data_IF_912347430176
#
_entry.id   IF_912347430176
#
_cell.length_a   1.000
_cell.length_b   1.000
_cell.length_c   1.000
_cell.angle_alpha   90.00
_cell.angle_beta   90.00
_cell.angle_gamma   90.00
#
_symmetry.space_group_name_H-M   'P 1'
#
loop_
_entity.id
_entity.type
_entity.pdbx_description
1 polymer ?
#
# COMPACT_ATOMS: atom_id res chain seq x y z
N UNK A 1 -3.03 4.46 4.79
CA UNK A 1 -2.69 2.52 5.36
C UNK A 1 -4.37 2.20 5.08
N UNK A 2 -4.83 1.34 4.45
CA UNK A 2 -5.90 0.38 4.46
C UNK A 2 -6.25 -1.33 5.05
N UNK A 3 -6.42 -1.12 5.70
CA UNK A 3 -6.61 -2.81 6.41
C UNK A 3 -7.96 -3.53 5.00
N UNK A 4 -7.33 -4.77 4.81
CA UNK A 4 -8.20 -5.60 3.80
C UNK A 4 -8.15 -7.09 4.71
N UNK A 5 -9.18 -7.66 4.34
CA UNK A 5 -9.74 -8.60 4.72
C UNK A 5 -8.89 -9.66 3.71
N UNK A 6 -7.97 -10.55 4.59
CA UNK A 6 -7.42 -12.43 3.91
C UNK A 6 -8.53 -12.84 3.45
N UNK A 7 -8.58 -13.52 2.39
CA UNK A 7 -9.59 -14.24 1.41
C UNK A 7 -9.53 -15.78 2.30
N UNK A 8 -10.66 -16.24 2.89
CA UNK A 8 -11.17 -17.43 3.71
C UNK A 8 -10.78 -18.58 3.00
N UNK A 9 -9.71 -19.17 2.56
CA UNK A 9 -9.20 -20.37 1.99
C UNK A 9 -8.38 -20.91 2.18
N UNK A 10 -8.59 -22.39 2.42
CA UNK A 10 -7.23 -23.38 2.92
C UNK A 10 -6.40 -23.28 1.34
N UNK A 11 -5.49 -22.98 2.76
CA UNK A 11 -4.06 -22.65 2.00
C UNK A 11 -3.23 -23.70 0.98
N UNK A 12 -3.25 -25.15 1.24
CA UNK A 12 -2.89 -26.01 0.56
C UNK A 12 -3.47 -26.38 -0.67
N UNK A 13 -4.98 -26.54 -0.62
CA UNK A 13 -5.99 -26.21 -1.37
C UNK A 13 -5.84 -25.25 -2.64
N UNK A 14 -5.53 -24.10 -1.70
CA UNK A 14 -5.33 -22.80 -2.65
C UNK A 14 -3.68 -22.65 -3.83
N UNK A 15 -2.63 -23.44 -2.82
CA UNK A 15 -1.19 -23.44 -3.20
C UNK A 15 -1.52 -24.52 -4.70
N UNK A 16 -2.27 -25.76 -4.24
CA UNK A 16 -2.33 -26.86 -5.47
C UNK A 16 -3.28 -26.36 -6.60
N UNK A 17 -4.13 -25.61 -6.59
CA UNK A 17 -4.82 -24.85 -7.84
C UNK A 17 -4.14 -24.10 -8.00
N UNK A 18 -3.23 -23.27 -7.68
CA UNK A 18 -1.93 -22.28 -8.60
C UNK A 18 -0.86 -23.74 -9.11
N UNK A 19 -0.43 -25.02 -8.81
CA UNK A 19 0.30 -25.47 -9.49
C UNK A 19 -0.53 -26.31 -10.67
N UNK A 20 -1.70 -26.01 -10.51
CA UNK A 20 -2.36 -26.94 -11.47
C UNK A 20 -3.01 -25.90 -12.57
N UNK A 21 -3.21 -24.62 -12.49
CA UNK A 21 -3.18 -23.40 -13.03
C UNK A 21 -1.76 -23.47 -14.25
N UNK A 22 -0.60 -23.95 -13.88
CA UNK A 22 0.70 -23.75 -14.19
C UNK A 22 0.60 -24.58 -15.71
N UNK A 23 0.78 -24.00 -17.03
CA UNK A 23 1.22 -24.60 -17.65
C UNK A 23 2.01 -25.92 -18.30
N UNK A 24 1.86 -26.52 -19.19
CA UNK A 24 3.05 -28.26 -19.12
C UNK A 24 3.77 -27.07 -19.89
N UNK A 25 5.68 -27.78 -18.90
CA UNK A 25 6.41 -27.72 -19.42
C UNK A 25 6.91 -28.24 -20.56
N UNK A 26 8.00 -27.22 -21.65
CA UNK A 26 8.06 -28.40 -22.75
C UNK A 26 9.05 -29.18 -22.00
N UNK A 27 9.02 -30.69 -22.86
CA UNK A 27 10.10 -31.33 -23.14
C UNK A 27 10.04 -32.29 -21.81
N UNK A 28 8.45 -32.21 -21.17
CA UNK A 28 7.98 -32.90 -19.98
C UNK A 28 6.75 -34.40 -20.26
N UNK A 29 6.70 -34.21 -21.76
CA UNK A 29 5.75 -35.11 -22.62
C UNK A 29 6.20 -36.52 -22.84
N UNK A 30 7.48 -36.72 -21.95
CA UNK A 30 7.94 -38.57 -21.58
C UNK A 30 8.24 -38.86 -20.21
N UNK A 31 8.00 -37.79 -19.14
CA UNK A 31 7.68 -38.01 -17.95
C UNK A 31 6.65 -38.58 -17.23
N UNK A 32 6.90 -39.69 -16.32
CA UNK A 32 5.82 -39.85 -15.29
C UNK A 32 4.87 -38.74 -14.89
N UNK A 33 3.88 -38.68 -14.24
CA UNK A 33 3.27 -37.76 -13.47
C UNK A 33 4.14 -36.86 -12.71
N UNK A 34 4.68 -37.88 -11.57
CA UNK A 34 5.79 -37.19 -10.69
C UNK A 34 6.71 -36.64 -10.81
N UNK A 35 7.20 -36.47 -12.10
CA UNK A 35 8.63 -36.35 -12.81
C UNK A 35 8.33 -35.15 -13.61
N UNK A 36 7.14 -34.71 -14.04
CA UNK A 36 6.54 -33.29 -14.37
C UNK A 36 6.97 -31.80 -13.33
N UNK A 37 7.50 -30.84 -13.84
CA UNK A 37 6.70 -29.64 -13.00
C UNK A 37 6.05 -29.85 -11.80
N UNK A 38 4.65 -30.08 -12.61
CA UNK A 38 2.95 -29.97 -11.35
C UNK A 38 3.59 -31.00 -10.26
N UNK A 39 4.03 -32.33 -10.80
CA UNK A 39 4.57 -33.10 -9.61
C UNK A 39 5.03 -33.30 -8.93
N UNK A 40 6.76 -32.87 -9.04
CA UNK A 40 7.48 -32.06 -8.10
C UNK A 40 7.02 -31.13 -7.16
N UNK A 41 6.16 -30.40 -7.57
CA UNK A 41 5.88 -28.96 -6.73
C UNK A 41 4.87 -29.62 -6.02
N UNK A 42 3.62 -30.55 -6.53
CA UNK A 42 2.89 -31.17 -5.48
C UNK A 42 3.27 -31.79 -4.33
N UNK A 43 4.91 -33.04 -4.88
CA UNK A 43 4.97 -33.49 -3.91
C UNK A 43 5.97 -32.81 -2.82
N UNK A 44 6.34 -31.20 -2.99
CA UNK A 44 7.17 -30.67 -2.04
C UNK A 44 5.86 -30.15 -1.40
N UNK A 45 4.85 -29.23 -2.00
CA UNK A 45 3.76 -29.14 -1.05
C UNK A 45 3.19 -30.31 0.39
N UNK A 46 3.03 -31.49 -0.22
CA UNK A 46 3.27 -32.90 0.64
C UNK A 46 3.76 -32.67 1.66
N UNK A 47 5.34 -33.04 1.32
CA UNK A 47 6.41 -33.25 2.46
C UNK A 47 6.56 -32.02 3.46
N UNK A 48 6.02 -30.79 2.52
CA UNK A 48 6.38 -29.87 3.67
C UNK A 48 4.93 -28.99 4.42
N UNK A 49 4.20 -30.01 4.39
CA UNK A 49 2.98 -29.49 4.43
C UNK A 49 2.65 -28.32 5.81
N UNK A 50 3.19 -29.26 6.93
CA UNK A 50 3.57 -28.81 7.98
C UNK A 50 4.06 -27.49 8.21
N UNK A 51 5.39 -27.33 7.55
CA UNK A 51 5.92 -26.21 7.43
C UNK A 51 5.25 -24.61 6.66
N UNK A 52 4.27 -25.01 5.44
CA UNK A 52 3.17 -24.35 4.65
C UNK A 52 2.41 -23.93 5.82
N UNK A 53 1.93 -24.70 6.41
CA UNK A 53 0.62 -24.30 7.71
C UNK A 53 1.08 -23.70 8.66
N UNK A 54 2.74 -23.70 8.84
CA UNK A 54 2.70 -22.88 10.42
C UNK A 54 3.10 -21.66 10.15
N UNK A 55 2.75 -20.75 8.81
CA UNK A 55 2.71 -19.71 8.57
C UNK A 55 0.65 -19.26 8.74
N UNK A 56 0.23 -19.85 8.16
CA UNK A 56 -1.30 -19.53 9.15
C UNK A 56 -1.41 -19.60 10.74
N UNK A 57 -0.39 -20.53 11.36
CA UNK A 57 -0.48 -20.32 12.92
C UNK A 57 0.34 -19.27 13.45
N UNK A 58 1.36 -18.33 12.16
CA UNK A 58 1.79 -17.40 13.04
C UNK A 58 1.29 -16.25 12.60
N UNK A 59 0.43 -16.31 11.48
CA UNK A 59 -0.55 -15.17 10.92
C UNK A 59 -1.39 -15.12 11.63
N UNK A 60 -2.25 -16.08 12.16
CA UNK A 60 -3.26 -16.20 13.54
C UNK A 60 -3.05 -15.48 14.86
N UNK A 61 -1.65 -15.96 15.62
CA UNK A 61 -1.08 -15.70 16.26
C UNK A 61 -0.66 -14.23 16.05
N UNK A 62 -0.57 -13.29 14.70
CA UNK A 62 0.13 -11.84 14.59
C UNK A 62 1.67 -12.21 14.82
N UNK A 63 2.27 -12.98 14.47
CA UNK A 63 4.10 -14.04 15.26
C UNK A 63 4.43 -14.02 13.51
N UNK A 64 4.02 -13.52 12.94
CA UNK A 64 4.63 -13.79 11.56
C UNK A 64 6.42 -13.93 11.59
N UNK A 65 7.15 -12.73 12.11
CA UNK A 65 8.25 -12.88 12.56
C UNK A 65 8.64 -13.69 13.47
N UNK A 66 8.62 -14.80 14.06
CA UNK A 66 8.96 -16.11 14.33
C UNK A 66 8.96 -17.20 13.48
N UNK A 67 8.80 -17.03 11.82
CA UNK A 67 8.86 -17.78 10.75
C UNK A 67 10.42 -17.07 10.43
N UNK A 68 10.97 -16.19 10.86
CA UNK A 68 12.73 -15.91 10.74
C UNK A 68 13.71 -17.01 10.79
N UNK A 69 14.27 -17.33 9.78
CA UNK A 69 15.22 -18.70 10.42
C UNK A 69 14.89 -20.02 10.04
N UNK A 70 13.63 -20.28 9.73
CA UNK A 70 12.69 -21.43 10.33
C UNK A 70 12.44 -22.75 8.67
N UNK A 71 12.90 -21.65 7.36
CA UNK A 71 12.64 -22.42 6.84
C UNK A 71 13.46 -24.01 6.25
N UNK A 72 12.60 -25.05 5.44
CA UNK A 72 13.56 -26.19 5.76
C UNK A 72 14.67 -26.05 4.38
N UNK A 73 15.55 -27.04 4.58
CA UNK A 73 16.54 -26.57 3.24
C UNK A 73 16.15 -27.58 2.06
N UNK A 74 16.36 -26.68 1.14
CA UNK A 74 16.03 -27.02 0.07
C UNK A 74 16.69 -27.34 -1.53
N UNK A 75 17.00 -27.38 -1.87
CA UNK A 75 17.47 -27.75 -3.68
C UNK A 75 17.37 -26.54 -4.31
N UNK A 76 18.56 -25.88 -4.85
CA UNK A 76 18.23 -24.74 -5.51
C UNK A 76 17.54 -24.58 -6.75
N UNK A 77 17.07 -25.42 -7.52
CA UNK A 77 16.34 -26.27 -8.29
C UNK A 77 14.84 -26.29 -7.70
N UNK A 78 14.79 -26.95 -6.49
CA UNK A 78 13.33 -26.76 -5.93
C UNK A 78 12.86 -25.11 -5.75
N UNK A 79 13.65 -24.35 -5.04
CA UNK A 79 13.51 -23.13 -4.91
C UNK A 79 13.01 -22.23 -5.99
N UNK A 80 13.77 -22.64 -7.21
CA UNK A 80 13.13 -21.72 -8.22
C UNK A 80 11.79 -22.16 -9.02
N UNK A 81 11.82 -23.63 -8.42
CA UNK A 81 10.19 -23.93 -8.86
C UNK A 81 9.33 -24.01 -8.45
N UNK A 82 9.41 -23.64 -7.24
CA UNK A 82 8.40 -23.01 -6.10
C UNK A 82 8.13 -21.87 -6.13
N UNK A 83 9.29 -20.96 -6.62
CA UNK A 83 9.31 -19.27 -6.88
C UNK A 83 8.09 -19.28 -7.96
N UNK A 84 8.52 -20.14 -9.14
CA UNK A 84 7.78 -19.74 -10.02
C UNK A 84 6.38 -19.79 -10.73
N UNK A 85 6.00 -20.64 -9.58
CA UNK A 85 4.65 -20.72 -9.31
C UNK A 85 3.77 -19.38 -9.43
N UNK A 86 4.27 -18.37 -8.86
CA UNK A 86 4.22 -17.19 -8.55
C UNK A 86 4.01 -16.71 -10.23
N UNK A 87 2.85 -15.73 -10.56
CA UNK A 87 2.88 -14.60 -11.73
C UNK A 87 1.92 -14.16 -11.53
N UNK A 88 1.83 -12.88 -11.40
CA UNK A 88 0.83 -11.86 -11.06
C UNK A 88 -0.67 -11.79 -12.13
N UNK A 89 -0.47 -12.22 -13.54
CA UNK A 89 -1.56 -12.76 -14.07
C UNK A 89 -2.09 -14.03 -14.27
N UNK A 90 -1.54 -15.00 -13.45
CA UNK A 90 -1.94 -16.05 -13.34
C UNK A 90 -4.18 -16.18 -12.20
N UNK A 91 -4.01 -17.14 -13.09
CA UNK A 91 -5.85 -17.19 -12.95
C UNK A 91 -5.93 -17.56 -11.43
N UNK A 92 -5.42 -17.95 -10.62
CA UNK A 92 -5.94 -18.10 -9.15
C UNK A 92 -5.01 -16.93 -8.45
N UNK A 93 -4.44 -16.33 -8.57
CA UNK A 93 -3.52 -15.04 -8.11
C UNK A 93 -4.37 -14.17 -8.21
N UNK A 94 -4.65 -14.01 -10.25
CA UNK A 94 -5.24 -12.83 -9.94
C UNK A 94 -7.15 -12.82 -9.54
N UNK A 95 -7.91 -14.20 -9.36
CA UNK A 95 -8.59 -14.01 -8.50
C UNK A 95 -9.01 -13.86 -6.86
N UNK A 96 -7.62 -14.32 -6.67
CA UNK A 96 -7.49 -14.05 -4.54
C UNK A 96 -7.23 -12.29 -4.83
N UNK A 97 -6.65 -11.64 -5.26
CA UNK A 97 -6.48 -10.30 -5.55
C UNK A 97 -7.56 -9.47 -5.99
N UNK A 98 -8.69 -9.97 -6.61
CA UNK A 98 -9.73 -9.23 -7.07
C UNK A 98 -10.61 -9.41 -6.11
N UNK A 99 -10.63 -10.61 -5.42
CA UNK A 99 -11.52 -10.93 -3.91
C UNK A 99 -11.21 -10.14 -2.85
N UNK A 100 -9.56 -10.42 -2.66
CA UNK A 100 -9.03 -9.17 -1.20
C UNK A 100 -9.14 -7.82 -1.49
N UNK A 101 -9.38 -7.24 -2.86
CA UNK A 101 -8.99 -5.68 -3.24
C UNK A 101 -10.94 -5.28 -3.64
N UNK A 102 -11.96 -6.38 -3.02
CA UNK A 102 -13.48 -6.14 -3.02
C UNK A 102 -13.98 -5.81 -1.86
N UNK A 103 -14.14 -4.90 -2.05
CA UNK A 103 -14.87 -3.63 -0.48
C UNK A 103 -16.28 -3.24 -0.75
N UNK A 104 -17.64 -4.51 -0.10
CA UNK A 104 -18.65 -4.06 -0.07
C UNK A 104 -19.72 -4.40 -1.59
N UNK A 105 -18.63 -5.21 -2.08
CA UNK A 105 -18.88 -5.67 -3.87
C UNK A 105 -18.29 -4.75 -4.86
N UNK A 106 -17.50 -3.93 -4.38
CA UNK A 106 -16.86 -2.84 -5.72
C UNK A 106 -15.25 -3.03 -5.14
N UNK A 107 -14.82 -3.16 -6.56
CA UNK A 107 -13.05 -3.28 -6.38
C UNK A 107 -12.30 -1.88 -6.15
N UNK A 108 -11.62 -2.12 -5.19
CA UNK A 108 -11.45 -0.77 -4.68
C UNK A 108 -9.67 -1.27 -5.00
N UNK A 109 -8.90 -0.88 -6.68
CA UNK A 109 -7.83 -0.85 -7.05
C UNK A 109 -6.66 -0.29 -6.63
N UNK A 110 -6.92 0.83 -5.66
CA UNK A 110 -5.66 1.40 -4.95
C UNK A 110 -4.88 0.50 -3.73
N UNK A 111 -3.81 0.75 -3.92
CA UNK A 111 -2.81 0.37 -3.13
C UNK A 111 -3.16 0.40 -1.64
N UNK A 112 -3.23 -0.45 -1.00
CA UNK A 112 -3.57 -0.47 0.27
C UNK A 112 -2.67 0.04 1.56
N UNK A 113 -1.47 0.22 0.63
CA UNK A 113 -0.17 0.89 1.79
C UNK A 113 -0.53 2.41 1.59
N UNK A 114 0.05 3.06 0.18
CA UNK A 114 -0.18 4.81 -0.11
C UNK A 114 -1.58 4.99 -0.28
N UNK A 115 -2.58 4.69 -0.92
CA UNK A 115 -3.77 4.56 -1.35
C UNK A 115 -3.40 5.67 -2.35
N UNK A 116 -2.26 6.31 -3.31
CA UNK A 116 -2.19 6.64 -4.36
C UNK A 116 -2.46 5.94 -5.64
N UNK A 117 -1.39 4.79 -5.65
CA UNK A 117 -1.05 4.46 -7.14
C UNK A 117 -1.99 2.89 -7.01
N UNK A 118 -2.45 2.57 -8.16
CA UNK A 118 -3.19 0.95 -8.81
C UNK A 118 -2.27 0.48 -8.38
N UNK A 119 -3.00 -1.06 -7.62
CA UNK A 119 -2.18 -1.80 -7.32
C UNK A 119 -1.74 -2.71 -9.14
N UNK A 120 -0.64 -3.19 -8.85
CA UNK A 120 0.00 -3.84 -10.22
C UNK A 120 0.94 -4.68 -9.77
N UNK A 121 1.27 -5.37 -8.24
CA UNK A 121 1.86 -6.05 -7.68
C UNK A 121 0.74 -7.18 -6.63
N UNK A 122 1.68 -8.35 -6.61
CA UNK A 122 1.23 -8.41 -5.23
C UNK A 122 2.54 -8.92 -4.14
N UNK A 123 2.75 -8.26 -3.07
CA UNK A 123 3.79 -8.16 -2.54
C UNK A 123 4.10 -9.50 -1.96
N UNK A 124 5.41 -10.22 -1.51
CA UNK A 124 5.91 -11.47 -0.47
C UNK A 124 6.14 -10.95 1.06
N UNK A 125 5.16 -11.10 1.49
CA UNK A 125 4.66 -10.44 3.24
C UNK A 125 5.98 -10.89 3.95
N UNK A 126 5.94 -12.55 3.88
CA UNK A 126 7.33 -13.33 4.04
C UNK A 126 8.45 -13.07 2.79
N UNK A 127 9.73 -12.81 1.78
CA UNK A 127 10.62 -12.89 0.94
C UNK A 127 10.37 -14.61 0.75
N UNK A 128 10.38 -14.34 -1.08
CA UNK A 128 10.44 -15.66 -1.53
C UNK A 128 11.34 -16.17 -1.92
N UNK A 129 12.41 -16.05 -1.64
CA UNK A 129 13.60 -16.02 -1.76
C UNK A 129 14.10 -16.51 -1.18
N UNK A 130 14.12 -16.34 0.31
CA UNK A 130 14.49 -16.89 1.20
C UNK A 130 13.40 -18.12 1.87
N UNK A 131 11.88 -18.21 1.25
CA UNK A 131 10.88 -18.79 2.07
C UNK A 131 10.10 -19.24 0.63
N UNK A 132 10.55 -20.25 -0.40
CA UNK A 132 9.92 -19.95 -1.23
C UNK A 132 8.82 -21.13 -1.49
N UNK A 133 8.31 -21.93 -0.23
CA UNK A 133 7.49 -22.27 -0.14
C UNK A 133 6.34 -21.65 0.07
N UNK A 134 6.13 -20.60 0.69
CA UNK A 134 5.27 -18.91 0.74
C UNK A 134 4.96 -18.29 -0.22
N UNK A 135 5.71 -18.76 -1.43
CA UNK A 135 5.98 -18.06 -2.84
C UNK A 135 4.29 -17.65 -3.12
N UNK A 136 3.36 -18.73 -2.93
CA UNK A 136 2.29 -18.85 -3.72
C UNK A 136 0.84 -18.64 -2.23
N UNK A 137 1.58 -18.16 -1.13
CA UNK A 137 0.77 -18.93 -0.10
C UNK A 137 -0.40 -17.31 0.29
N UNK A 138 -1.47 -17.45 -0.10
CA UNK A 138 -2.75 -17.03 -0.27
C UNK A 138 -2.62 -15.73 1.11
N UNK A 139 -2.34 -15.56 2.50
CA UNK A 139 -1.83 -15.10 2.77
C UNK A 139 -0.50 -14.55 3.16
N UNK A 140 0.05 -14.36 2.05
CA UNK A 140 1.77 -14.10 2.47
C UNK A 140 1.72 -13.10 0.75
N UNK A 141 0.67 -13.35 -0.28
CA UNK A 141 0.65 -12.23 -0.97
C UNK A 141 -0.46 -10.81 -0.62
N UNK A 142 0.44 -10.01 -0.46
CA UNK A 142 -0.06 -8.67 -0.37
C UNK A 142 -0.61 -7.91 -1.64
N UNK A 143 -1.54 -7.51 -1.50
CA UNK A 143 -2.03 -6.16 -3.29
C UNK A 143 -1.00 -5.19 -3.22
N UNK A 144 0.04 -4.72 -3.48
CA UNK A 144 0.80 -3.25 -3.72
C UNK A 144 0.74 -2.93 -5.02
N UNK A 145 1.44 -1.39 -5.43
CA UNK A 145 1.83 -1.03 -6.05
C UNK A 145 3.37 -1.04 -5.90
N UNK A 146 4.30 -1.44 -7.56
CA UNK A 146 5.23 -1.41 -7.49
C UNK A 146 6.63 -0.95 -6.82
N UNK A 147 6.29 0.55 -6.43
CA UNK A 147 6.73 1.66 -5.63
C UNK A 147 6.59 1.11 -4.27
N UNK A 148 5.65 0.88 -3.42
CA UNK A 148 5.79 0.12 -2.19
C UNK A 148 6.57 -1.25 -2.14
N UNK A 149 5.92 -1.94 -2.78
CA UNK A 149 6.69 -3.24 -2.76
C UNK A 149 8.10 -3.31 -3.15
N UNK A 150 8.55 -2.22 -3.79
CA UNK A 150 10.33 -2.30 -4.29
C UNK A 150 10.89 -1.51 -2.62
N UNK A 151 9.96 -0.50 -1.95
CA UNK A 151 10.48 -0.05 -0.74
C UNK A 151 10.49 -1.00 0.40
N UNK A 152 10.29 -1.97 0.52
CA UNK A 152 10.42 -3.14 1.40
C UNK A 152 11.42 -3.74 1.60
N UNK A 153 12.21 -4.27 2.15
CA UNK A 153 13.23 -4.93 2.46
C UNK A 153 13.15 -6.72 2.67
N UNK A 154 14.22 -7.43 2.21
CA UNK A 154 13.40 -8.94 2.76
C UNK A 154 13.87 -9.47 3.73
N UNK A 155 13.91 -8.44 4.94
CA UNK A 155 13.99 -8.40 6.32
C UNK A 155 12.78 -7.95 7.25
N UNK A 156 12.40 -9.65 7.69
CA UNK A 156 10.72 -9.73 8.12
C UNK A 156 11.13 -9.18 9.63
N UNK A 157 11.90 -8.84 10.46
CA UNK A 157 12.44 -8.59 11.62
C UNK A 157 13.09 -7.34 11.73
N UNK A 158 12.95 -6.61 12.92
CA UNK A 158 13.70 -5.25 12.92
C UNK A 158 15.33 -5.62 13.97
N UNK A 159 16.36 -5.31 13.88
CA UNK A 159 17.37 -6.01 14.65
C UNK A 159 17.09 -6.49 15.86
N UNK A 160 15.82 -6.49 16.71
CA UNK A 160 15.18 -6.50 18.09
C UNK A 160 14.40 -8.07 18.00
N UNK A 161 14.24 -8.12 16.61
CA UNK A 161 13.51 -9.68 16.41
C UNK A 161 12.03 -9.12 16.60
N UNK A 162 11.32 -7.89 16.46
CA UNK A 162 10.03 -7.92 16.26
C UNK A 162 9.44 -7.71 14.89
N UNK A 163 8.30 -7.99 14.35
CA UNK A 163 7.76 -7.84 13.25
C UNK A 163 8.18 -6.49 12.61
N UNK A 164 8.96 -5.99 11.40
CA UNK A 164 9.83 -4.88 10.95
C UNK A 164 8.67 -4.64 10.22
N UNK A 165 7.31 -4.49 9.47
CA UNK A 165 7.10 -3.89 8.66
C UNK A 165 5.13 -4.17 8.53
N UNK A 166 3.99 -2.96 8.44
CA UNK A 166 3.01 -2.93 8.32
C UNK A 166 2.49 -4.12 7.35
N UNK A 167 1.55 -4.97 7.88
CA UNK A 167 0.84 -6.48 7.33
C UNK A 167 -1.00 -5.51 7.28
N UNK A 168 -1.08 -5.72 5.67
CA UNK A 168 -2.39 -4.56 5.59
C UNK A 168 -3.61 -5.74 6.38
N UNK A 169 -3.40 -7.18 5.98
CA UNK A 169 -4.34 -8.07 6.66
C UNK A 169 -4.21 -8.03 8.42
N UNK A 170 -3.29 -7.78 8.76
CA UNK A 170 -3.06 -7.83 10.47
C UNK A 170 -3.05 -7.19 10.98
N UNK A 171 -2.85 -5.81 10.91
CA UNK A 171 -2.49 -4.37 11.24
C UNK A 171 -4.21 -3.70 11.15
N UNK A 172 -4.41 -2.77 12.36
CA UNK A 172 -5.58 -1.56 11.99
C UNK A 172 -4.75 -0.38 11.93
N UNK A 173 -5.12 0.32 11.06
CA UNK A 173 -4.75 1.37 11.49
C UNK A 173 -5.32 2.59 12.46
N UNK A 174 -4.66 3.35 12.69
CA UNK A 174 -4.95 4.32 14.13
C UNK A 174 -5.53 5.12 13.57
N UNK A 175 -7.08 5.90 14.32
CA UNK A 175 -7.96 6.75 14.55
C UNK A 175 -6.81 7.90 14.33
N UNK A 176 -6.13 8.14 15.14
CA UNK A 176 -5.37 9.19 15.65
C UNK A 176 -4.48 9.41 14.18
N UNK A 177 -4.13 10.80 14.47
CA UNK A 177 -3.09 11.65 12.99
C UNK A 177 -1.67 11.15 13.81
N UNK A 178 -1.18 10.41 12.24
CA UNK A 178 0.15 10.74 12.64
C UNK A 178 0.73 11.10 11.43
N UNK A 179 0.32 11.07 10.41
CA UNK A 179 0.62 11.85 9.20
C UNK A 179 0.43 13.25 9.03
N UNK A 180 1.60 13.99 8.80
CA UNK A 180 1.57 15.60 8.62
C UNK A 180 2.29 16.26 7.60
N UNK A 181 1.86 17.51 6.98
CA UNK A 181 2.70 17.69 6.09
C UNK A 181 3.11 19.25 6.62
N UNK A 182 3.77 20.15 5.64
CA UNK A 182 4.09 21.39 6.12
C UNK A 182 4.20 22.20 4.50
N UNK A 183 3.77 23.48 4.37
CA UNK A 183 3.49 24.15 3.14
C UNK A 183 4.81 25.03 3.57
N UNK A 184 5.61 24.66 2.37
CA UNK A 184 7.05 26.07 2.57
C UNK A 184 6.72 26.29 1.05
N UNK A 185 7.92 27.37 0.60
CA UNK A 185 7.74 28.05 -0.61
C UNK A 185 9.30 27.98 -1.36
N UNK A 186 8.95 27.72 -2.45
CA UNK A 186 9.73 27.30 -3.39
C UNK A 186 9.71 27.67 -4.59
N UNK A 187 10.61 28.76 -5.47
CA UNK A 187 10.59 29.23 -6.47
C UNK A 187 9.22 30.31 -6.54
N UNK A 188 8.54 30.97 -5.39
CA UNK A 188 7.17 31.07 -5.53
C UNK A 188 6.29 30.29 -5.40
N UNK A 189 5.86 28.99 -4.97
CA UNK A 189 4.80 28.05 -4.75
C UNK A 189 4.90 27.57 -4.23
N UNK A 190 3.84 26.77 -3.85
CA UNK A 190 3.96 25.55 -2.35
C UNK A 190 4.47 24.17 -2.89
N UNK A 191 5.23 24.26 -1.58
CA UNK A 191 6.32 22.79 -1.49
C UNK A 191 5.71 22.36 -0.48
N UNK A 192 5.32 20.85 -0.91
CA UNK A 192 4.66 20.20 0.38
C UNK A 192 6.25 19.20 1.30
N UNK A 193 6.42 19.30 2.47
CA UNK A 193 7.26 18.47 3.01
C UNK A 193 6.60 17.38 4.04
N UNK A 194 6.19 16.51 3.76
CA UNK A 194 5.63 15.32 4.80
C UNK A 194 6.81 15.05 6.00
N UNK A 195 6.01 14.70 7.04
CA UNK A 195 6.70 13.69 7.96
C UNK A 195 5.41 13.39 9.45
N UNK A 196 6.15 12.47 9.82
CA UNK A 196 5.02 11.84 11.09
C UNK A 196 5.50 11.85 12.04
N UNK A 197 4.34 11.87 13.58
CA UNK A 197 4.86 12.21 14.52
C UNK A 197 3.94 11.09 15.26
N UNK A 198 4.20 10.54 16.56
CA UNK A 198 3.64 9.32 17.10
C UNK A 198 2.70 9.56 17.62
N UNK A 199 2.56 10.98 18.58
CA UNK A 199 1.41 11.12 19.39
C UNK A 199 0.71 10.09 20.39
N UNK A 200 -0.20 9.84 20.57
CA UNK A 200 -0.79 9.00 21.01
C UNK A 200 -0.83 7.44 21.08
N UNK A 201 -0.20 7.12 19.80
CA UNK A 201 0.03 5.67 19.39
C UNK A 201 0.64 5.09 20.02
N UNK A 202 0.68 3.52 20.53
CA UNK A 202 1.48 2.79 20.92
C UNK A 202 3.00 3.00 20.36
N UNK A 203 3.93 2.46 20.78
CA UNK A 203 5.43 2.15 20.45
C UNK A 203 5.34 1.21 19.21
N UNK A 204 4.59 0.23 19.18
CA UNK A 204 4.67 -1.27 18.64
C UNK A 204 3.95 -0.76 17.27
N UNK A 205 2.88 -0.28 17.23
CA UNK A 205 2.08 0.53 15.80
C UNK A 205 2.84 1.46 15.64
N UNK A 206 3.26 2.40 16.16
CA UNK A 206 4.21 3.53 15.77
C UNK A 206 5.35 3.08 14.53
N UNK A 207 6.19 2.14 15.38
CA UNK A 207 7.18 1.51 14.80
C UNK A 207 6.73 0.79 13.67
N UNK A 208 5.48 -0.05 13.58
CA UNK A 208 5.46 -0.70 12.10
C UNK A 208 5.26 0.51 11.24
N UNK A 209 4.55 1.97 11.79
CA UNK A 209 3.95 2.66 10.67
C UNK A 209 5.37 3.33 10.35
N UNK A 210 6.22 3.40 10.78
CA UNK A 210 7.66 4.80 10.43
C UNK A 210 8.59 3.47 9.95
N UNK A 211 8.80 2.51 10.01
CA UNK A 211 9.53 1.31 8.93
C UNK A 211 8.63 1.58 7.45
N UNK A 212 7.64 1.36 7.94
CA UNK A 212 7.07 1.05 6.25
C UNK A 212 6.67 2.68 5.47
N UNK A 213 6.56 3.72 6.19
CA UNK A 213 6.40 4.89 5.32
C UNK A 213 7.81 5.49 4.99
N UNK A 214 8.60 5.40 6.32
CA UNK A 214 10.14 6.60 6.38
C UNK A 214 11.15 5.45 6.91
N UNK A 215 11.28 4.12 6.25
CA UNK A 215 12.71 3.17 6.20
C UNK A 215 13.37 3.79 5.73
N UNK A 216 14.66 4.77 6.51
CA UNK A 216 15.91 5.03 5.72
C UNK A 216 16.38 6.00 4.71
N UNK A 217 15.14 6.49 3.63
CA UNK A 217 14.96 6.73 2.60
C UNK A 217 13.94 7.53 2.27
N UNK A 218 12.47 8.03 2.77
CA UNK A 218 11.49 8.33 2.25
C UNK A 218 10.89 8.28 1.88
N UNK A 219 10.84 6.87 1.28
CA UNK A 219 10.39 6.22 0.06
C UNK A 219 8.94 6.57 -0.06
N UNK A 220 8.10 6.21 1.13
CA UNK A 220 6.32 6.49 0.95
C UNK A 220 6.37 8.33 0.59
N UNK A 221 7.52 8.72 1.43
CA UNK A 221 7.03 10.61 1.10
C UNK A 221 7.39 10.93 -0.51
N UNK A 222 8.40 9.99 -1.01
CA UNK A 222 8.53 10.93 -2.53
C UNK A 222 7.12 10.26 -3.41
N UNK A 223 6.38 9.33 -3.68
CA UNK A 223 4.98 8.74 -3.84
C UNK A 223 4.12 10.03 -3.36
N UNK A 224 3.97 10.40 -2.35
CA UNK A 224 3.43 11.35 -2.08
C UNK A 224 3.76 12.60 -2.48
N UNK A 225 4.79 12.99 -2.50
CA UNK A 225 5.52 14.18 -3.17
C UNK A 225 5.08 14.30 -4.63
N UNK A 226 4.29 13.24 -5.34
CA UNK A 226 4.35 13.06 -7.12
C UNK A 226 2.64 13.04 -7.02
N UNK A 227 2.54 13.39 -5.89
CA UNK A 227 0.54 13.34 -5.85
C UNK A 227 0.23 14.81 -5.82
N UNK A 228 1.25 15.39 -4.72
CA UNK A 228 0.79 17.20 -4.37
C UNK A 228 0.66 17.79 -5.75
N UNK A 229 1.24 17.98 -6.60
CA UNK A 229 1.19 18.92 -7.73
C UNK A 229 -0.47 18.60 -8.20
N UNK A 230 -1.06 17.52 -8.40
CA UNK A 230 -2.34 17.35 -8.17
C UNK A 230 -3.50 17.75 -7.54
N UNK A 231 -2.75 17.84 -6.35
CA UNK A 231 -3.70 18.07 -5.17
C UNK A 231 -3.41 19.53 -5.11
N UNK A 232 -3.01 20.37 -4.92
CA UNK A 232 -2.54 21.35 -5.32
C UNK A 232 -3.15 22.23 -6.01
N UNK A 233 -3.20 21.65 -7.41
CA UNK A 233 -3.91 22.38 -8.95
C UNK A 233 -5.38 21.99 -8.57
N UNK A 234 -6.12 21.01 -8.23
CA UNK A 234 -7.23 20.29 -7.96
C UNK A 234 -7.93 21.60 -6.76
N UNK A 235 -7.50 22.09 -6.11
CA UNK A 235 -7.46 22.61 -4.34
C UNK A 235 -7.60 23.66 -4.86
N UNK A 236 -6.84 24.72 -5.93
CA UNK A 236 -6.35 25.98 -6.34
C UNK A 236 -7.93 26.19 -7.41
N UNK A 237 -8.03 25.01 -8.11
CA UNK A 237 -9.12 25.49 -9.49
C UNK A 237 -10.62 25.68 -8.72
N UNK A 238 -10.54 24.64 -7.38
CA UNK A 238 -11.88 24.60 -6.57
C UNK A 238 -12.32 26.24 -6.29
N UNK A 239 -11.16 26.15 -5.43
CA UNK A 239 -11.48 28.08 -4.85
C UNK A 239 -11.53 29.14 -5.72
N UNK A 240 -10.89 29.02 -7.31
CA UNK A 240 -11.13 30.14 -8.20
C UNK A 240 -12.56 29.47 -8.74
N UNK A 241 -12.87 28.87 -8.76
CA UNK A 241 -14.60 28.18 -9.29
C UNK A 241 -15.26 28.89 -8.41
N UNK A 242 -15.01 28.46 -6.90
CA UNK A 242 -16.13 28.80 -5.90
C UNK A 242 -15.70 30.46 -5.57
N UNK A 243 -15.17 31.51 -6.11
CA UNK A 243 -15.11 32.49 -5.74
C UNK A 243 -15.72 33.13 -7.47
N UNK A 244 -15.48 32.63 -8.41
CA UNK A 244 -16.47 33.27 -9.69
C UNK A 244 -17.62 33.27 -9.68
N UNK A 245 -18.10 32.24 -9.39
CA UNK A 245 -19.37 31.48 -8.72
C UNK A 245 -20.13 32.37 -7.78
N UNK A 246 -19.33 32.85 -7.11
CA UNK A 246 -20.11 34.04 -5.78
C UNK A 246 -20.21 35.78 -6.63
N UNK A 247 -19.69 35.83 -7.87
CA UNK A 247 -19.35 37.18 -8.18
C UNK A 247 -19.63 38.07 -7.40
N UNK A 248 -18.58 37.89 -6.71
CA UNK A 248 -18.11 39.60 -5.79
C UNK A 248 -19.54 39.64 -4.27
N UNK A 249 -19.91 38.85 -4.32
CA UNK A 249 -21.35 38.36 -3.21
C UNK A 249 -20.31 38.37 -1.55
N UNK A 250 -18.97 37.30 -2.01
CA UNK A 250 -18.56 37.21 -0.48
C UNK A 250 -17.29 37.45 -0.45
N UNK A 251 -16.44 37.92 0.54
CA UNK A 251 -15.14 37.88 0.49
C UNK A 251 -14.53 37.28 0.03
N UNK A 252 -12.64 36.98 -0.14
CA UNK A 252 -11.74 36.13 -0.46
C UNK A 252 -11.72 35.07 0.93
N UNK A 253 -11.70 35.97 1.97
CA UNK A 253 -11.92 35.28 3.11
C UNK A 253 -12.94 34.40 3.50
N UNK A 254 -13.76 34.81 3.26
CA UNK A 254 -15.41 33.90 3.55
C UNK A 254 -14.79 32.87 2.64
N UNK A 255 -14.61 32.88 0.98
CA UNK A 255 -14.68 32.21 0.52
C UNK A 255 -13.78 30.71 0.72
N UNK A 256 -12.70 30.83 1.27
CA UNK A 256 -11.31 30.81 1.67
C UNK A 256 -11.88 29.56 3.09
N UNK A 257 -12.78 30.44 3.99
CA UNK A 257 -13.32 29.68 5.05
C UNK A 257 -14.51 28.47 4.84
N UNK A 258 -15.24 29.14 4.07
CA UNK A 258 -16.68 27.75 3.05
C UNK A 258 -15.37 26.42 2.72
N UNK A 259 -14.69 26.67 2.45
CA UNK A 259 -13.60 25.58 1.31
C UNK A 259 -13.07 24.74 2.58
N UNK A 260 -12.64 25.57 3.82
CA UNK A 260 -11.85 25.12 4.93
C UNK A 260 -13.41 24.46 5.51
N UNK A 261 -14.38 24.73 5.89
CA UNK A 261 -15.43 24.31 6.39
C UNK A 261 -15.61 22.82 5.98
N UNK A 262 -15.60 22.74 4.02
CA UNK A 262 -15.67 21.55 3.39
C UNK A 262 -14.96 20.42 3.88
N UNK A 263 -13.77 20.94 3.80
CA UNK A 263 -12.36 20.38 4.08
C UNK A 263 -12.27 19.67 5.28
N UNK A 264 -12.87 20.61 6.51
CA UNK A 264 -12.67 19.63 7.96
C UNK A 264 -13.50 18.99 7.78
N UNK A 265 -14.81 19.15 7.65
CA UNK A 265 -16.09 18.45 7.69
C UNK A 265 -16.12 16.48 6.82
N UNK A 266 -15.19 16.69 5.80
CA UNK A 266 -14.95 15.44 5.36
C UNK A 266 -13.44 14.81 5.64
N UNK A 267 -12.72 15.65 6.47
CA UNK A 267 -11.21 14.60 6.71
C UNK A 267 -11.34 13.47 7.40
N UNK A 268 -10.32 12.72 6.33
CA UNK A 268 -9.64 11.53 6.69
C UNK A 268 -8.49 11.78 7.51
N UNK A 269 -8.32 11.29 8.55
CA UNK A 269 -6.60 11.14 8.73
C UNK A 269 -5.90 10.36 8.52
N UNK A 270 -4.40 11.08 8.44
CA UNK A 270 -3.38 9.99 7.78
C UNK A 270 -4.00 9.48 5.97
N UNK A 271 -4.83 10.48 5.40
CA UNK A 271 -4.99 10.15 4.37
C UNK A 271 -4.27 11.45 3.27
N UNK A 272 -3.53 11.20 2.14
CA UNK A 272 -2.45 12.23 1.98
C UNK A 272 -2.93 13.30 1.17
N UNK A 273 -4.17 12.94 0.72
CA UNK A 273 -4.93 13.77 -0.23
C UNK A 273 -5.71 15.52 0.87
N UNK A 274 -6.26 14.40 1.90
CA UNK A 274 -6.47 15.16 3.18
C UNK A 274 -5.80 16.30 4.01
N UNK A 275 -4.71 15.49 4.32
CA UNK A 275 -3.74 16.22 5.15
C UNK A 275 -2.82 17.27 3.87
N UNK A 276 -2.53 16.68 3.21
CA UNK A 276 -2.43 17.92 2.01
C UNK A 276 -3.07 19.77 1.87
N UNK A 277 -4.45 19.08 1.64
CA UNK A 277 -5.78 20.24 1.45
C UNK A 277 -5.86 20.86 2.95
N UNK A 278 -5.91 20.30 4.00
CA UNK A 278 -5.78 20.94 5.31
C UNK A 278 -5.03 21.97 5.69
N UNK A 279 -3.42 21.46 5.49
CA UNK A 279 -2.16 22.26 5.21
C UNK A 279 -2.15 23.68 4.10
N UNK A 280 -2.87 22.80 2.99
CA UNK A 280 -2.55 24.16 2.29
C UNK A 280 -3.53 25.50 2.49
N UNK A 281 -5.04 25.04 3.19
CA UNK A 281 -5.84 26.21 3.04
C UNK A 281 -5.49 27.28 4.20
N UNK A 282 -4.45 27.00 4.99
CA UNK A 282 -4.70 27.05 6.18
C UNK A 282 -3.15 28.05 5.71
N UNK A 283 -2.03 28.24 4.25
CA UNK A 283 -1.31 28.12 4.32
C UNK A 283 -1.09 29.84 3.66
N UNK A 284 -0.84 30.92 3.47
CA UNK A 284 -0.44 32.28 3.08
C UNK A 284 0.08 32.17 1.76
N UNK A 285 1.27 31.32 1.58
CA UNK A 285 1.57 30.99 0.48
C UNK A 285 0.66 30.30 -0.69
N UNK A 286 -0.18 29.45 0.03
CA UNK A 286 -1.26 29.20 -0.98
C UNK A 286 -2.07 30.10 -1.54
N UNK A 287 -2.53 30.70 -0.81
CA UNK A 287 -3.36 31.92 -0.64
C UNK A 287 -3.37 32.82 -1.31
N UNK A 288 -2.02 33.36 -1.53
CA UNK A 288 -0.96 34.10 -2.43
C UNK A 288 -0.70 33.44 -4.31
N UNK A 289 -1.06 32.36 -4.04
CA UNK A 289 -0.99 31.48 -5.29
C UNK A 289 -2.70 31.51 -6.10
N UNK A 290 -3.52 31.49 -5.06
CA UNK A 290 -5.04 31.78 -5.64
C UNK A 290 -5.20 32.90 -6.30
N UNK A 291 -4.64 33.81 -5.24
CA UNK A 291 -4.84 35.48 -5.37
C UNK A 291 -3.93 35.93 -6.85
N UNK A 292 -3.18 34.97 -7.26
CA UNK A 292 -2.05 35.81 -8.19
C UNK A 292 -3.07 35.20 -9.41
N UNK A 293 -3.77 33.80 -9.13
CA UNK A 293 -4.72 32.97 -10.38
C UNK A 293 -5.90 33.67 -10.98
N UNK A 294 -6.68 34.50 -9.25
CA UNK A 294 -7.51 35.60 -9.77
C UNK A 294 -7.42 36.58 -10.23
N UNK A 295 -6.24 37.09 -10.37
CA UNK A 295 -5.74 38.79 -11.13
C UNK A 295 -5.37 38.13 -12.65
N UNK A 296 -4.69 37.19 -12.78
CA UNK A 296 -5.15 36.59 -14.18
C UNK A 296 -6.22 36.54 -14.70
N UNK A 297 -7.12 35.70 -14.42
CA UNK A 297 -7.99 35.40 -14.94
C UNK A 297 -9.37 36.98 -14.79
N UNK A 298 -8.39 37.98 -14.19
CA UNK A 298 -9.50 39.37 -14.23
C UNK A 298 -10.82 38.77 -13.30
N UNK A 299 -10.72 38.13 -12.56
CA UNK A 299 -11.88 37.77 -11.48
C UNK A 299 -12.40 38.54 -10.80
N UNK A 300 -13.41 38.92 -10.62
CA UNK A 300 -13.32 40.35 -9.56
C UNK A 300 -14.00 39.71 -7.92
N UNK A 301 -13.65 40.04 -7.25
CA UNK A 301 -13.69 39.54 -5.57
C UNK A 301 -13.66 41.05 -4.42
N UNK A 302 -14.69 40.98 -3.19
CA UNK A 302 -14.48 41.61 -2.16
C UNK A 302 -12.80 41.04 -1.31
N UNK A 303 -12.25 42.71 -1.06
CA UNK A 303 -11.11 42.46 -0.21
C UNK A 303 -11.67 42.30 1.16
#
# INVERSE_FOLDING_TARGET
MRKLKPVGVDDIEFIKGVIESTNKRRGEEHLSKEETFKGRCHERVETHKDYIQSYDTAFGANKLQSLEGTHPILEASDKEEMRSLYSYTRTEIAKLRKEVLNDEGYENNFCPLCEINLVNTMDHFIPQNDYPLFAVHPRNLIPSCMLCNGHKSDNITDGKGNRKYWNVYLDTPPKENYLYCKVEEKEGLPHIRFYIQQGSIDDATFRLIKNTMDDEGQKMFQIYDNACGKIIISLKNKLVNYVRKNGGRKTLVECFQAIKMDIDDNFEPNKCEDVVKKALIDSPIFQKCVEEELKKLEIKYKV
#
